data_IF_989916604489
#
_entry.id   IF_989916604489
#
_cell.length_a   1.000
_cell.length_b   1.000
_cell.length_c   1.000
_cell.angle_alpha   90.00
_cell.angle_beta   90.00
_cell.angle_gamma   90.00
#
_symmetry.space_group_name_H-M   'P 1'
#
loop_
_entity.id
_entity.type
_entity.pdbx_description
1 polymer ?
#
# COMPACT_ATOMS: atom_id res chain seq x y z
N UNK A 1 38.68 -13.57 -2.19
CA UNK A 1 39.42 -12.65 -1.07
C UNK A 1 39.13 -12.56 0.33
N UNK A 2 39.59 -13.39 0.97
CA UNK A 2 39.39 -13.37 2.63
C UNK A 2 40.88 -13.52 3.13
N UNK A 3 41.77 -13.13 2.53
CA UNK A 3 43.32 -12.99 3.07
C UNK A 3 43.13 -11.95 3.88
N UNK A 4 43.84 -11.62 5.06
CA UNK A 4 44.17 -10.18 5.65
C UNK A 4 44.89 -9.37 5.33
N UNK A 5 44.37 -8.33 4.66
CA UNK A 5 44.74 -7.32 4.12
C UNK A 5 46.18 -6.80 4.97
N UNK A 6 46.32 -6.55 6.42
CA UNK A 6 47.73 -6.29 7.19
C UNK A 6 48.99 -7.20 6.32
N UNK A 7 48.63 -8.13 5.88
CA UNK A 7 50.08 -9.07 5.12
C UNK A 7 50.07 -8.58 3.86
N UNK A 8 49.29 -7.70 2.87
CA UNK A 8 49.34 -7.01 2.21
C UNK A 8 50.03 -5.70 2.30
N UNK A 9 49.97 -4.82 3.37
CA UNK A 9 50.52 -3.67 3.66
C UNK A 9 52.13 -4.02 4.45
N UNK A 10 51.91 -4.89 5.18
CA UNK A 10 53.60 -5.73 5.55
C UNK A 10 55.03 -6.16 4.07
N UNK A 11 53.85 -6.32 3.44
CA UNK A 11 54.89 -7.21 2.60
C UNK A 11 54.92 -5.87 1.33
N UNK A 12 53.71 -5.64 0.73
CA UNK A 12 54.01 -4.62 -0.21
C UNK A 12 54.24 -2.98 -0.65
N UNK A 13 53.77 -2.58 0.90
CA UNK A 13 53.58 -1.42 1.60
C UNK A 13 52.50 -0.44 0.85
N UNK A 14 51.65 -1.22 0.49
CA UNK A 14 49.98 -1.00 -0.01
C UNK A 14 49.01 -1.09 0.76
N UNK A 15 48.29 -0.20 1.19
CA UNK A 15 47.12 -0.46 1.80
C UNK A 15 45.58 -0.82 1.04
N UNK A 16 44.67 -1.69 1.21
CA UNK A 16 43.75 -2.40 0.42
C UNK A 16 42.74 -1.10 0.81
N UNK A 17 42.20 -0.15 -0.16
CA UNK A 17 41.11 0.56 -0.46
C UNK A 17 39.92 0.08 0.39
N UNK A 18 39.33 0.54 1.49
CA UNK A 18 38.05 0.21 2.56
C UNK A 18 37.33 0.18 1.16
N UNK A 19 36.74 -0.90 1.93
CA UNK A 19 35.26 -1.57 0.36
C UNK A 19 34.21 -1.16 0.33
N UNK A 20 34.43 -0.07 1.35
CA UNK A 20 33.28 1.23 1.43
C UNK A 20 33.40 2.23 0.33
N UNK A 21 34.99 2.58 0.14
CA UNK A 21 34.78 3.41 -1.27
C UNK A 21 34.92 2.97 -2.25
N UNK A 22 35.36 1.75 -2.76
CA UNK A 22 34.58 1.25 -4.19
C UNK A 22 32.80 0.73 -4.21
N UNK A 23 32.17 0.80 -3.12
CA UNK A 23 30.68 0.62 -3.12
C UNK A 23 29.66 2.03 -3.34
N UNK A 24 30.69 3.31 -3.70
CA UNK A 24 29.61 4.27 -3.78
C UNK A 24 28.66 4.48 -4.88
N UNK A 25 28.58 3.64 -5.67
CA UNK A 25 27.36 3.37 -6.75
C UNK A 25 26.51 1.91 -6.58
N UNK A 26 27.55 1.32 -6.02
CA UNK A 26 26.28 -0.01 -5.43
C UNK A 26 25.12 0.24 -4.70
N UNK A 27 23.92 -0.44 -5.19
CA UNK A 27 23.01 -0.61 -4.50
C UNK A 27 23.07 -0.77 -3.07
N UNK A 28 22.67 0.24 -1.90
CA UNK A 28 22.69 -0.37 -0.35
C UNK A 28 21.57 -1.86 0.20
N UNK A 29 22.25 -2.05 0.68
CA UNK A 29 21.08 -3.36 1.31
C UNK A 29 19.64 -3.09 1.54
N UNK A 30 19.42 -1.60 1.87
CA UNK A 30 18.28 -1.09 1.98
C UNK A 30 17.27 -1.04 0.34
N UNK A 31 18.24 -0.19 -0.50
CA UNK A 31 17.73 -0.21 -1.85
C UNK A 31 17.24 -1.08 -2.62
N UNK A 32 18.03 -2.61 -2.42
CA UNK A 32 17.68 -3.64 -2.78
C UNK A 32 16.35 -3.96 -2.05
N UNK A 33 16.66 -4.39 -0.92
CA UNK A 33 15.22 -4.77 -0.15
C UNK A 33 13.84 -4.15 -0.83
N UNK A 34 14.04 -2.74 -0.51
CA UNK A 34 12.93 -1.75 -1.44
C UNK A 34 12.30 -2.36 -2.79
N UNK A 35 13.26 -2.49 -3.86
CA UNK A 35 12.99 -2.66 -4.56
C UNK A 35 12.37 -4.26 -5.43
N UNK A 36 12.57 -4.81 -4.14
CA UNK A 36 11.93 -6.31 -4.29
C UNK A 36 10.45 -6.01 -3.47
N UNK A 37 10.41 -5.92 -2.43
CA UNK A 37 9.39 -5.90 -1.88
C UNK A 37 7.96 -4.67 -2.42
N UNK A 38 8.62 -3.56 -3.27
CA UNK A 38 7.50 -2.35 -3.59
C UNK A 38 6.59 -3.12 -4.69
N UNK A 39 7.16 -4.18 -5.53
CA UNK A 39 5.97 -5.18 -6.80
C UNK A 39 5.28 -5.97 -5.88
N UNK A 40 5.78 -6.54 -5.42
CA UNK A 40 5.39 -7.43 -4.12
C UNK A 40 3.72 -6.46 -3.31
N UNK A 41 3.65 -5.35 -2.72
CA UNK A 41 3.18 -4.41 -2.31
C UNK A 41 2.35 -4.24 -3.07
N UNK A 42 2.49 -3.48 -4.55
CA UNK A 42 1.91 -2.84 -5.25
C UNK A 42 0.75 -3.82 -5.73
N UNK A 43 1.08 -5.22 -5.82
CA UNK A 43 0.18 -6.61 -6.72
C UNK A 43 -0.40 -6.94 -5.41
N UNK A 44 -0.51 -6.63 -4.46
CA UNK A 44 -1.13 -6.67 -3.03
C UNK A 44 -2.49 -5.77 -3.02
N UNK A 45 -1.94 -4.36 -3.11
CA UNK A 45 -2.85 -3.51 -2.62
C UNK A 45 -3.69 -3.66 -3.99
N UNK A 46 -2.70 -3.49 -5.64
CA UNK A 46 -4.30 -4.55 -6.70
C UNK A 46 -5.24 -5.01 -6.49
N UNK A 47 -4.68 -6.11 -5.89
CA UNK A 47 -5.51 -7.87 -5.33
C UNK A 47 -6.51 -7.30 -4.47
N UNK A 48 -6.08 -6.53 -3.60
CA UNK A 48 -7.28 -5.45 -2.50
C UNK A 48 -8.06 -5.12 -3.23
N UNK A 49 -7.94 -3.57 -3.89
CA UNK A 49 -8.89 -3.03 -4.15
C UNK A 49 -9.68 -3.51 -5.42
N UNK A 50 -9.06 -4.20 -6.12
CA UNK A 50 -10.18 -5.21 -7.27
C UNK A 50 -10.74 -6.11 -7.09
N UNK A 51 -10.27 -6.55 -5.79
CA UNK A 51 -10.79 -7.76 -4.78
C UNK A 51 -12.13 -7.05 -4.05
N UNK A 52 -11.94 -6.00 -3.85
CA UNK A 52 -13.32 -5.77 -2.76
C UNK A 52 -14.00 -4.84 -3.48
N UNK A 53 -13.53 -4.44 -4.64
CA UNK A 53 -14.89 -4.29 -5.96
C UNK A 53 -15.71 -5.26 -6.57
N UNK A 54 -15.47 -6.52 -6.55
CA UNK A 54 -15.33 -7.96 -7.18
C UNK A 54 -16.42 -7.89 -5.42
N UNK A 55 -15.95 -8.50 -4.78
CA UNK A 55 -16.67 -8.71 -3.38
C UNK A 55 -18.42 -7.88 -3.13
N UNK A 56 -18.17 -6.36 -3.43
CA UNK A 56 -18.72 -5.52 -3.58
C UNK A 56 -20.08 -5.50 -4.61
N UNK A 57 -19.68 -6.30 -5.44
CA UNK A 57 -21.01 -6.06 -6.34
C UNK A 57 -21.17 -7.62 -6.45
N UNK A 58 -20.71 -8.60 -6.42
CA UNK A 58 -20.76 -10.28 -6.03
C UNK A 58 -21.14 -10.74 -4.39
N UNK A 59 -20.63 -11.45 -4.29
CA UNK A 59 -21.19 -11.98 -2.50
C UNK A 59 -21.28 -11.10 -1.57
N UNK A 60 -20.49 -10.27 -1.26
CA UNK A 60 -19.97 -9.29 -0.38
C UNK A 60 -21.29 -7.92 -0.58
N UNK A 61 -22.23 -8.05 -1.79
CA UNK A 61 -23.38 -6.73 -1.74
C UNK A 61 -24.17 -6.60 -0.51
N UNK A 62 -25.06 -8.05 -0.35
CA UNK A 62 -25.85 -8.02 0.43
C UNK A 62 -25.07 -7.50 1.78
N UNK A 63 -24.17 -7.65 1.99
CA UNK A 63 -23.55 -7.25 3.60
C UNK A 63 -23.46 -6.02 3.58
N UNK A 64 -22.58 -5.29 2.61
CA UNK A 64 -22.61 -3.62 2.14
C UNK A 64 -24.03 -2.81 2.59
N UNK A 65 -24.99 -3.15 2.17
CA UNK A 65 -25.99 -2.73 2.26
C UNK A 65 -26.75 -2.98 3.74
N UNK A 66 -26.44 -4.02 4.42
CA UNK A 66 -26.37 -4.03 5.31
C UNK A 66 -26.03 -3.39 6.31
N UNK A 67 -24.71 -2.93 6.01
CA UNK A 67 -23.97 -1.99 6.62
C UNK A 67 -24.69 -0.43 6.48
N UNK A 68 -24.87 -0.05 4.96
CA UNK A 68 -25.57 1.05 4.77
C UNK A 68 -26.79 1.21 5.66
N UNK A 69 -27.49 0.40 6.01
CA UNK A 69 -28.78 0.54 6.66
C UNK A 69 -28.49 0.67 7.87
N UNK A 70 -27.40 -0.11 8.76
CA UNK A 70 -26.92 0.57 10.21
C UNK A 70 -26.46 1.79 9.76
N UNK A 71 -25.76 2.00 9.54
CA UNK A 71 -25.59 3.69 8.69
C UNK A 71 -26.44 4.89 8.83
N UNK A 72 -27.84 3.95 8.91
CA UNK A 72 -29.07 4.85 8.39
C UNK A 72 -29.39 5.38 7.14
N UNK A 73 -28.75 4.54 6.32
CA UNK A 73 -29.06 5.02 4.45
C UNK A 73 -29.68 3.85 3.77
N UNK A 74 -30.73 4.11 3.46
CA UNK A 74 -32.01 2.77 2.68
C UNK A 74 -32.22 3.11 1.56
N UNK A 75 -32.54 1.99 1.14
CA UNK A 75 -33.58 1.77 -0.33
C UNK A 75 -32.20 2.09 -1.56
N UNK A 76 -32.45 2.65 -2.26
CA UNK A 76 -31.90 3.00 -3.81
C UNK A 76 -30.77 3.59 -3.62
N UNK A 77 -30.31 4.71 -2.04
CA UNK A 77 -29.51 5.20 -1.84
C UNK A 77 -28.24 4.60 -1.36
N UNK A 78 -28.23 3.68 -0.63
CA UNK A 78 -27.87 2.27 -0.56
C UNK A 78 -26.73 1.08 -1.23
N UNK A 79 -28.03 1.60 -2.37
CA UNK A 79 -27.65 0.87 -3.74
C UNK A 79 -26.63 1.29 -4.14
N UNK A 80 -26.69 2.63 -4.66
CA UNK A 80 -26.04 3.40 -5.26
C UNK A 80 -24.67 3.88 -4.03
N UNK A 81 -24.55 3.82 -3.45
CA UNK A 81 -23.45 3.98 -2.68
C UNK A 81 -22.28 2.63 -2.69
N UNK A 82 -23.00 1.49 -2.49
CA UNK A 82 -22.36 0.49 -2.69
C UNK A 82 -21.89 0.22 -4.00
N UNK A 83 -22.58 0.57 -5.09
CA UNK A 83 -22.19 0.64 -6.30
C UNK A 83 -20.97 1.44 -6.43
N UNK A 84 -21.31 2.73 -6.29
CA UNK A 84 -20.12 3.71 -6.84
C UNK A 84 -18.71 3.59 -5.58
N UNK A 85 -19.04 2.61 -4.46
CA UNK A 85 -17.88 2.23 -4.05
C UNK A 85 -17.10 1.14 -4.75
N UNK A 86 -17.89 0.34 -4.69
CA UNK A 86 -17.15 -0.67 -6.07
C UNK A 86 -16.43 -0.50 -7.10
N UNK A 87 -17.25 0.65 -7.96
CA UNK A 87 -16.61 1.38 -8.94
C UNK A 87 -15.06 2.45 -8.67
N UNK A 88 -15.40 2.97 -7.16
CA UNK A 88 -14.20 3.29 -7.10
C UNK A 88 -13.41 2.91 -6.80
N UNK A 89 -13.12 1.21 -6.07
CA UNK A 89 -12.37 0.62 -5.74
C UNK A 89 -11.75 -0.37 -6.80
N UNK A 90 -12.43 -0.59 -7.61
CA UNK A 90 -12.27 -0.52 -9.40
C UNK A 90 -11.19 0.38 -9.87
N UNK A 91 -11.54 1.47 -10.16
CA UNK A 91 -10.27 2.46 -10.42
C UNK A 91 -9.70 2.42 -9.93
N UNK A 92 -9.63 2.57 -8.19
CA UNK A 92 -7.85 2.85 -7.77
C UNK A 92 -7.16 1.43 -8.38
N UNK A 93 -7.86 -0.13 -8.16
CA UNK A 93 -7.27 -0.67 -8.59
C UNK A 93 -6.78 -0.48 -9.68
N UNK A 94 -7.33 -0.30 -10.92
CA UNK A 94 -6.53 0.02 -12.30
C UNK A 94 -5.54 1.10 -12.50
N UNK A 95 -5.74 2.35 -11.61
CA UNK A 95 -5.14 3.21 -11.86
C UNK A 95 -3.60 3.18 -10.56
N UNK A 96 -3.40 2.21 -9.83
CA UNK A 96 -2.20 1.64 -9.61
C UNK A 96 -1.36 0.70 -10.41
N UNK A 97 -1.92 0.24 -11.37
CA UNK A 97 -1.44 -0.69 -12.46
C UNK A 97 -0.68 0.18 -13.53
N UNK A 98 -1.60 1.38 -13.96
CA UNK A 98 -0.74 2.42 -14.82
C UNK A 98 0.06 3.57 -14.08
N UNK A 99 1.08 3.25 -14.19
CA UNK A 99 2.06 3.88 -13.81
C UNK A 99 1.86 5.67 -14.11
N UNK A 100 1.81 6.04 -14.90
CA UNK A 100 1.34 7.34 -14.78
C UNK A 100 0.25 7.85 -13.55
N UNK A 101 -0.59 7.13 -14.00
CA UNK A 101 -1.54 7.41 -12.09
C UNK A 101 -1.08 7.07 -11.38
N UNK A 102 -0.33 6.06 -11.00
CA UNK A 102 0.12 5.00 -9.72
C UNK A 102 -0.36 6.49 -8.42
N UNK A 103 0.54 7.62 -8.61
CA UNK A 103 0.83 8.84 -7.35
C UNK A 103 -0.48 9.08 -7.10
N UNK A 104 -1.56 9.18 -8.12
CA UNK A 104 -2.51 10.25 -7.84
C UNK A 104 -3.56 8.56 -7.32
N UNK A 105 -3.46 7.80 -7.70
CA UNK A 105 -4.09 7.02 -7.54
C UNK A 105 -3.68 6.40 -5.90
N UNK A 106 -2.36 6.48 -5.63
CA UNK A 106 -1.99 6.42 -4.35
C UNK A 106 -2.53 7.58 -3.30
N UNK A 107 -2.53 8.67 -3.83
CA UNK A 107 -3.06 9.53 -2.61
C UNK A 107 -4.64 9.53 -2.49
N UNK A 108 -5.95 9.60 -3.80
CA UNK A 108 -7.06 8.55 -3.82
C UNK A 108 -7.16 7.67 -2.97
N UNK A 109 -6.30 7.22 -3.11
CA UNK A 109 -6.43 5.74 -1.71
C UNK A 109 -6.55 6.42 -0.40
N UNK A 110 -5.50 7.23 0.00
CA UNK A 110 -5.34 7.48 1.20
C UNK A 110 -6.84 8.22 1.72
N UNK A 111 -7.20 9.45 0.92
CA UNK A 111 -8.48 10.19 0.89
C UNK A 111 -9.57 9.09 1.05
N UNK A 112 -9.90 8.17 0.28
CA UNK A 112 -10.54 7.41 0.31
C UNK A 112 -10.67 6.40 1.66
N UNK A 113 -9.71 6.10 2.06
CA UNK A 113 -9.56 4.77 3.17
C UNK A 113 -9.63 6.39 3.97
N UNK A 114 -9.01 7.38 4.28
CA UNK A 114 -9.36 8.53 5.57
C UNK A 114 -10.87 8.50 5.63
N UNK A 115 -11.33 9.20 4.48
CA UNK A 115 -12.48 9.10 4.86
C UNK A 115 -13.74 8.49 5.46
N UNK A 116 -13.43 7.36 4.86
CA UNK A 116 -14.18 5.83 5.45
C UNK A 116 -14.05 5.85 6.66
N UNK A 117 -12.68 5.83 7.03
CA UNK A 117 -12.29 5.33 8.54
C UNK A 117 -13.03 6.53 9.95
N UNK A 118 -12.58 7.67 9.42
CA UNK A 118 -13.24 8.94 9.95
C UNK A 118 -15.45 8.61 9.69
N UNK A 119 -15.81 8.20 9.04
CA UNK A 119 -17.25 8.13 8.82
C UNK A 119 -17.39 7.06 9.97
N UNK A 120 -16.95 5.93 10.09
CA UNK A 120 -16.88 4.44 10.52
C UNK A 120 -17.22 4.53 11.85
N UNK A 121 -16.03 5.50 12.03
CA UNK A 121 -15.33 5.72 13.47
C UNK A 121 -16.46 6.71 14.52
N UNK A 122 -17.35 7.82 13.91
CA UNK A 122 -18.53 8.69 14.40
C UNK A 122 -19.60 7.11 13.74
N UNK A 123 -20.37 7.17 12.76
CA UNK A 123 -21.64 6.73 12.79
C UNK A 123 -21.09 4.91 13.64
N UNK A 124 -20.20 3.88 12.82
CA UNK A 124 -20.14 2.96 13.91
C UNK A 124 -19.40 2.43 14.53
N UNK A 125 -19.12 3.36 15.73
CA UNK A 125 -17.59 3.41 16.50
C UNK A 125 -17.59 1.42 16.77
N UNK A 126 -18.24 0.65 17.33
CA UNK A 126 -18.67 -0.42 16.93
C UNK A 126 -17.45 -1.31 16.24
N UNK A 127 -17.33 -1.26 15.31
CA UNK A 127 -16.35 -1.86 14.26
C UNK A 127 -14.72 -1.80 14.74
N UNK A 128 -14.46 -0.94 15.77
CA UNK A 128 -13.47 -0.84 16.23
C UNK A 128 -12.91 -2.08 17.11
N UNK A 129 -14.02 -3.02 17.32
CA UNK A 129 -14.15 -3.51 18.03
C UNK A 129 -14.77 -5.08 17.32
N UNK A 130 -14.41 -5.25 16.33
CA UNK A 130 -14.81 -6.22 15.29
C UNK A 130 -13.51 -7.06 14.99
N UNK A 131 -13.93 -8.47 15.28
CA UNK A 131 -12.81 -9.69 15.65
C UNK A 131 -12.06 -9.91 14.27
N UNK A 132 -12.07 -9.47 13.09
CA UNK A 132 -11.43 -9.01 12.18
C UNK A 132 -10.82 -7.84 11.79
N UNK A 133 -10.99 -7.21 12.97
CA UNK A 133 -10.12 -5.69 13.05
C UNK A 133 -10.02 -4.68 12.13
N UNK A 134 -11.15 -4.80 11.03
CA UNK A 134 -11.13 -4.05 9.48
C UNK A 134 -10.66 -2.59 9.36
N UNK A 135 -11.17 -2.08 10.61
CA UNK A 135 -10.45 -0.57 10.51
C UNK A 135 -9.32 -0.76 11.01
N UNK A 136 -8.63 -1.52 11.71
CA UNK A 136 -7.30 -1.72 12.28
C UNK A 136 -6.26 -2.08 10.88
N UNK A 137 -6.60 -2.90 10.18
CA UNK A 137 -6.02 -3.38 9.08
C UNK A 137 -6.08 -1.97 8.07
N UNK A 138 -6.95 -1.21 8.02
CA UNK A 138 -6.96 0.05 7.07
C UNK A 138 -6.03 0.96 7.58
N UNK A 139 -5.67 0.96 8.36
CA UNK A 139 -4.64 1.77 9.08
C UNK A 139 -3.09 1.35 8.57
N UNK A 140 -2.64 0.04 8.65
CA UNK A 140 -1.79 -0.72 8.32
C UNK A 140 -1.33 -0.60 6.64
N UNK A 141 -2.91 -0.19 6.01
CA UNK A 141 -2.92 -0.28 4.54
C UNK A 141 -2.47 0.73 4.18
N UNK A 142 -3.10 2.30 5.09
CA UNK A 142 -2.37 3.43 4.29
C UNK A 142 -1.20 3.91 5.21
N UNK A 143 -0.68 3.38 5.82
CA UNK A 143 1.35 3.26 6.13
C UNK A 143 1.95 2.21 5.08
N UNK A 144 1.63 1.36 4.48
CA UNK A 144 2.22 0.61 3.55
C UNK A 144 2.01 1.43 1.89
N UNK A 145 0.44 2.13 1.98
CA UNK A 145 0.15 3.49 0.67
C UNK A 145 1.29 4.71 0.97
N UNK A 146 1.42 5.21 2.06
CA UNK A 146 2.39 5.92 2.44
C UNK A 146 3.65 6.04 2.16
N UNK A 147 4.32 4.99 2.32
CA UNK A 147 5.68 3.93 1.92
C UNK A 147 5.69 4.35 0.58
N UNK A 148 4.68 3.61 -0.14
CA UNK A 148 4.95 3.30 -1.60
C UNK A 148 4.86 4.79 -2.39
N UNK A 149 4.37 5.90 -1.99
CA UNK A 149 4.14 7.03 -2.36
C UNK A 149 5.16 7.94 -1.77
N UNK A 150 6.19 7.24 -1.18
CA UNK A 150 7.36 8.34 -0.75
C UNK A 150 8.52 7.98 -1.39
N UNK A 151 8.72 6.52 -1.39
CA UNK A 151 9.34 5.52 -2.59
C UNK A 151 9.44 5.89 -3.76
N UNK A 152 8.23 6.42 -4.33
CA UNK A 152 7.82 6.56 -6.13
C UNK A 152 8.47 7.63 -6.53
N UNK A 153 9.56 6.50 -7.70
CA UNK A 153 10.48 7.59 -8.17
C UNK A 153 9.49 8.88 -9.28
N UNK A 154 9.70 10.13 -8.83
CA UNK A 154 9.57 10.99 -9.79
C UNK A 154 9.55 10.66 -11.30
N UNK A 155 8.86 10.68 -12.45
CA UNK A 155 8.40 11.09 -13.55
C UNK A 155 9.02 12.03 -13.77
N UNK A 156 10.66 12.71 -13.21
CA UNK A 156 10.93 13.58 -13.72
C UNK A 156 11.81 13.29 -15.15
#
# INVERSE_FOLDING_TARGET
NVADPEVLASVCGYTAAPLASRLQGWPTAAQSSQRTIRPLMLAVLVLIWLGTAAVCVGPGYAWGLRIMAEAGVQGTWATVAVIAGAVCDGLLGLGLLVARWRRSALILQLLLMGGYTVIISIVLPHYWFDPYAAVAKNLVLMVATLWLLWTEPSLD
#
